data_IF_263724036522
#
_entry.id   IF_263724036522
#
_cell.length_a   1.000
_cell.length_b   1.000
_cell.length_c   1.000
_cell.angle_alpha   90.00
_cell.angle_beta   90.00
_cell.angle_gamma   90.00
#
_symmetry.space_group_name_H-M   'P 1'
#
loop_
_entity.id
_entity.type
_entity.pdbx_description
1 polymer ?
#
# COMPACT_ATOMS: atom_id res chain seq x y z
N UNK A 1 -34.36 4.22 -4.76
CA UNK A 1 -34.45 4.26 -3.61
C UNK A 1 -35.35 3.43 -3.00
N UNK A 2 -35.25 2.37 -2.37
CA UNK A 2 -36.58 1.79 -1.75
C UNK A 2 -36.46 2.36 -0.31
N UNK A 3 -37.70 3.38 0.02
CA UNK A 3 -38.56 3.57 1.49
C UNK A 3 -38.71 1.71 1.76
N UNK A 4 -38.44 1.04 2.50
CA UNK A 4 -39.19 0.20 3.41
C UNK A 4 -39.71 0.54 4.02
N UNK A 5 -41.12 0.55 4.28
CA UNK A 5 -41.96 0.50 5.15
C UNK A 5 -41.83 -0.14 6.56
N UNK A 6 -41.50 -0.19 7.67
CA UNK A 6 -40.99 -1.07 8.52
C UNK A 6 -42.97 -1.61 9.00
N UNK A 7 -42.95 -2.48 8.54
CA UNK A 7 -44.50 -3.35 8.76
C UNK A 7 -43.97 -4.17 9.90
N UNK A 8 -44.85 -4.19 11.15
CA UNK A 8 -44.16 -5.45 12.47
C UNK A 8 -44.02 -6.55 11.91
N UNK A 9 -42.65 -6.97 12.53
CA UNK A 9 -42.65 -8.14 12.91
C UNK A 9 -41.48 -7.78 14.09
N UNK A 10 -41.32 -8.22 15.39
CA UNK A 10 -40.90 -8.02 16.79
C UNK A 10 -39.39 -8.44 16.52
N UNK A 11 -39.15 -9.59 15.12
CA UNK A 11 -37.94 -10.15 15.14
C UNK A 11 -37.42 -9.29 14.10
N UNK A 12 -37.76 -8.85 13.64
CA UNK A 12 -36.85 -8.07 11.91
C UNK A 12 -36.89 -6.48 12.94
N UNK A 13 -37.35 -6.46 14.04
CA UNK A 13 -36.38 -4.90 14.87
C UNK A 13 -35.73 -5.13 16.27
N UNK A 14 -35.30 -6.71 16.03
CA UNK A 14 -34.39 -6.93 17.36
C UNK A 14 -33.13 -7.01 16.32
N UNK A 15 -33.37 -7.24 14.92
CA UNK A 15 -31.93 -7.78 14.17
C UNK A 15 -31.62 -6.06 13.92
N UNK A 16 -32.25 -5.38 13.76
CA UNK A 16 -32.30 -3.87 13.26
C UNK A 16 -31.26 -2.55 14.61
N UNK A 17 -32.22 -3.18 15.72
CA UNK A 17 -31.29 -2.63 17.09
C UNK A 17 -30.29 -3.14 17.41
N UNK A 18 -29.99 -5.30 16.62
CA UNK A 18 -28.66 -5.45 17.44
C UNK A 18 -27.78 -5.33 16.40
N UNK A 19 -27.94 -4.58 15.16
CA UNK A 19 -26.79 -3.90 14.48
C UNK A 19 -26.27 -2.38 14.45
N UNK A 20 -27.50 -1.68 14.81
CA UNK A 20 -27.44 -0.68 14.81
C UNK A 20 -26.10 -0.31 16.94
N UNK A 21 -26.56 -1.04 17.26
CA UNK A 21 -25.57 -1.63 18.51
C UNK A 21 -24.28 -1.99 18.33
N UNK A 22 -24.14 -2.88 16.88
CA UNK A 22 -22.67 -3.40 16.93
C UNK A 22 -21.60 -2.24 16.48
N UNK A 23 -21.88 -1.06 15.76
CA UNK A 23 -21.00 -0.44 15.53
C UNK A 23 -19.97 0.53 16.44
N UNK A 24 -20.36 0.38 17.59
CA UNK A 24 -19.83 1.12 18.83
C UNK A 24 -19.79 0.48 19.48
N UNK A 25 -19.97 -1.31 19.64
CA UNK A 25 -19.90 -2.05 20.48
C UNK A 25 -18.32 -2.31 20.90
N UNK A 26 -17.96 -2.78 20.15
CA UNK A 26 -15.94 -2.85 20.21
C UNK A 26 -15.05 -1.89 19.45
N UNK A 27 -14.28 -1.97 19.94
CA UNK A 27 -13.49 -0.26 19.79
C UNK A 27 -12.62 -0.24 17.85
N UNK A 28 -12.99 -2.12 17.35
CA UNK A 28 -12.33 -2.21 16.19
C UNK A 28 -13.28 -2.00 15.11
N UNK A 29 -14.93 -2.29 15.36
CA UNK A 29 -15.91 -1.75 14.78
C UNK A 29 -15.65 -0.22 14.95
N UNK A 30 -15.93 0.25 16.03
CA UNK A 30 -16.31 1.73 16.29
C UNK A 30 -14.89 2.18 14.83
N UNK A 31 -13.72 1.56 15.26
CA UNK A 31 -12.71 2.29 14.06
C UNK A 31 -13.25 2.29 12.99
N UNK A 32 -13.63 1.20 12.69
CA UNK A 32 -14.02 0.79 11.06
C UNK A 32 -15.37 1.55 11.06
N UNK A 33 -16.04 1.89 11.42
CA UNK A 33 -17.25 2.77 11.23
C UNK A 33 -16.70 4.38 11.35
N UNK A 34 -15.69 4.81 12.00
CA UNK A 34 -15.19 6.24 11.80
C UNK A 34 -14.34 6.21 10.36
N UNK A 35 -13.77 4.97 9.85
CA UNK A 35 -12.79 5.03 8.93
C UNK A 35 -13.79 5.35 7.73
N UNK A 36 -15.06 4.72 7.57
CA UNK A 36 -16.24 4.57 6.23
C UNK A 36 -16.81 5.71 6.58
N UNK A 37 -16.93 6.50 7.71
CA UNK A 37 -17.79 7.76 8.20
C UNK A 37 -16.64 8.96 7.55
N UNK A 38 -15.13 8.61 7.21
CA UNK A 38 -14.48 9.58 6.74
C UNK A 38 -14.95 10.06 5.00
N UNK A 39 -15.29 8.54 4.45
CA UNK A 39 -15.72 8.74 3.31
C UNK A 39 -17.53 9.45 3.33
N UNK A 40 -18.04 9.63 4.05
CA UNK A 40 -19.58 10.04 4.25
C UNK A 40 -20.61 8.88 3.80
N UNK A 41 -19.90 7.49 4.26
CA UNK A 41 -20.53 6.76 3.88
C UNK A 41 -21.07 6.00 5.02
N UNK A 42 -21.62 6.44 6.29
CA UNK A 42 -21.82 6.52 7.38
C UNK A 42 -23.46 7.54 7.21
N UNK A 43 -24.30 6.98 7.98
CA UNK A 43 -25.92 7.64 8.06
C UNK A 43 -26.10 7.70 9.44
N UNK A 44 -26.62 8.72 9.66
CA UNK A 44 -27.07 9.74 10.84
C UNK A 44 -27.78 8.83 11.64
N UNK A 45 -28.80 7.62 11.12
CA UNK A 45 -29.51 6.57 11.31
C UNK A 45 -28.65 5.72 12.67
N UNK A 46 -27.18 5.33 11.98
CA UNK A 46 -26.24 4.52 12.86
C UNK A 46 -26.80 5.39 14.69
N UNK A 47 -27.05 6.14 14.99
CA UNK A 47 -26.88 6.64 16.03
C UNK A 47 -27.69 6.98 16.92
N UNK A 48 -29.04 6.71 16.13
CA UNK A 48 -30.91 6.56 16.80
C UNK A 48 -30.74 5.22 17.57
N UNK A 49 -30.26 5.35 19.30
CA UNK A 49 -30.79 4.24 19.48
C UNK A 49 -32.56 3.86 20.21
N UNK A 50 -32.49 2.64 20.25
CA UNK A 50 -34.03 1.59 20.17
C UNK A 50 -34.90 2.50 21.62
N UNK A 51 -34.07 2.12 22.80
CA UNK A 51 -34.64 3.14 23.77
C UNK A 51 -34.37 4.73 23.23
N UNK A 52 -35.44 5.42 23.33
CA UNK A 52 -35.43 6.81 23.63
C UNK A 52 -35.09 7.63 24.41
N UNK A 53 -33.24 7.53 24.55
CA UNK A 53 -32.34 8.41 25.50
C UNK A 53 -32.22 9.45 24.47
N UNK A 54 -32.41 10.55 24.69
CA UNK A 54 -32.29 12.05 23.77
C UNK A 54 -30.76 12.05 23.83
N UNK A 55 -30.57 12.68 25.31
CA UNK A 55 -28.78 12.72 25.97
C UNK A 55 -27.99 12.27 25.02
N UNK A 56 -27.92 10.46 25.36
CA UNK A 56 -26.72 10.17 24.70
C UNK A 56 -26.79 10.22 23.24
N UNK A 57 -28.07 9.88 22.31
CA UNK A 57 -27.89 10.36 21.29
C UNK A 57 -27.38 11.71 20.60
N UNK A 58 -27.69 12.88 21.51
CA UNK A 58 -26.84 14.23 21.01
C UNK A 58 -25.83 13.97 21.26
N UNK A 59 -25.45 13.65 22.06
CA UNK A 59 -23.99 13.33 22.22
C UNK A 59 -23.19 12.56 21.42
N UNK A 60 -23.64 11.75 21.09
CA UNK A 60 -23.18 10.68 19.95
C UNK A 60 -22.85 11.36 18.76
N UNK A 61 -23.72 12.20 17.89
CA UNK A 61 -24.16 12.92 16.97
C UNK A 61 -23.28 14.45 17.12
N UNK A 62 -22.86 14.87 18.09
CA UNK A 62 -21.87 15.89 18.53
C UNK A 62 -20.68 15.21 18.17
N UNK A 63 -20.43 14.41 19.10
CA UNK A 63 -18.98 13.90 19.12
C UNK A 63 -18.71 13.85 17.54
N UNK A 64 -19.29 13.19 16.80
CA UNK A 64 -19.24 12.89 15.46
C UNK A 64 -18.98 13.61 14.40
N UNK A 65 -19.73 14.68 14.73
CA UNK A 65 -19.80 16.05 14.16
C UNK A 65 -18.39 16.80 14.01
N UNK A 66 -18.06 16.70 15.34
CA UNK A 66 -16.67 17.53 15.79
C UNK A 66 -15.48 16.67 15.32
N UNK A 67 -15.48 15.39 15.11
CA UNK A 67 -14.69 14.59 14.87
C UNK A 67 -14.82 14.68 13.03
N UNK A 68 -16.34 14.86 11.88
CA UNK A 68 -15.89 14.53 10.70
C UNK A 68 -15.64 16.21 10.76
N UNK A 69 -15.81 17.22 10.99
CA UNK A 69 -15.51 18.28 10.54
C UNK A 69 -13.63 18.60 10.94
N UNK A 70 -13.29 18.11 11.97
CA UNK A 70 -11.67 18.01 12.26
C UNK A 70 -11.25 17.29 10.99
N UNK A 71 -11.75 16.00 10.59
CA UNK A 71 -11.06 15.05 10.03
C UNK A 71 -11.13 15.98 8.19
N UNK A 72 -12.17 16.23 8.24
CA UNK A 72 -12.25 16.99 6.36
C UNK A 72 -11.94 17.90 6.63
N UNK A 73 -12.24 19.29 7.30
CA UNK A 73 -12.07 20.65 7.06
C UNK A 73 -10.58 20.65 7.76
N UNK A 74 -9.77 19.88 8.31
CA UNK A 74 -8.67 20.42 8.90
C UNK A 74 -7.36 19.88 8.90
N UNK A 75 -7.54 18.23 8.68
CA UNK A 75 -6.74 17.52 8.42
C UNK A 75 -6.37 17.26 7.04
N UNK A 76 -7.25 17.27 6.24
CA UNK A 76 -7.28 17.32 4.54
C UNK A 76 -6.77 18.70 4.23
N UNK A 77 -7.35 19.67 4.63
CA UNK A 77 -6.54 21.10 4.29
C UNK A 77 -4.85 21.27 4.47
N UNK A 78 -4.54 20.51 5.43
CA UNK A 78 -3.27 20.38 6.37
C UNK A 78 -2.06 19.70 5.57
N UNK A 79 -2.88 18.16 5.36
CA UNK A 79 -2.37 17.25 3.94
C UNK A 79 -2.33 18.08 3.27
N UNK A 80 -2.89 18.35 1.93
CA UNK A 80 -2.99 19.01 0.57
C UNK A 80 -2.23 20.42 0.79
N UNK A 81 -1.57 20.99 1.63
CA UNK A 81 -0.63 22.18 2.67
C UNK A 81 0.55 21.50 1.83
N UNK A 82 0.41 20.49 2.70
CA UNK A 82 1.92 19.50 2.83
C UNK A 82 2.58 19.01 1.72
N UNK A 83 1.56 18.40 1.40
CA UNK A 83 1.57 17.83 -0.22
C UNK A 83 1.80 18.92 -1.06
N UNK A 84 1.16 19.97 -1.51
CA UNK A 84 1.57 21.11 -2.42
C UNK A 84 3.29 21.76 -1.83
N UNK A 85 3.26 21.97 -0.97
CA UNK A 85 4.87 22.37 -0.34
C UNK A 85 5.96 20.85 -0.90
N UNK A 86 5.70 19.72 -0.55
CA UNK A 86 6.51 18.80 -0.85
C UNK A 86 6.47 18.56 -2.21
N UNK A 87 5.58 18.94 -2.90
CA UNK A 87 5.37 19.00 -4.65
C UNK A 87 6.59 20.07 -5.21
N UNK A 88 6.76 20.62 -4.66
CA UNK A 88 7.12 21.74 -5.07
C UNK A 88 8.41 22.18 -4.68
N UNK A 89 8.89 21.34 -3.83
CA UNK A 89 10.25 20.77 -3.67
C UNK A 89 11.23 19.71 -4.25
N UNK A 90 9.89 18.56 -4.77
CA UNK A 90 10.60 17.19 -5.10
C UNK A 90 10.56 17.87 -6.75
N UNK A 91 9.56 18.32 -7.44
CA UNK A 91 9.72 19.39 -8.91
C UNK A 91 10.54 19.84 -8.91
N UNK A 92 11.66 20.76 -8.50
CA UNK A 92 12.56 21.40 -8.53
C UNK A 92 14.32 20.37 -8.72
N UNK A 93 14.37 19.57 -8.30
CA UNK A 93 14.81 17.96 -8.57
C UNK A 93 14.46 16.62 -9.72
N UNK A 94 13.27 16.80 -10.12
CA UNK A 94 12.28 15.72 -10.66
C UNK A 94 13.52 15.33 -11.90
N UNK A 95 13.76 16.48 -12.78
CA UNK A 95 14.85 16.80 -13.93
C UNK A 95 15.89 15.21 -14.05
N UNK A 96 16.53 15.89 -13.07
CA UNK A 96 17.62 15.12 -12.88
C UNK A 96 17.62 13.78 -12.25
N UNK A 97 16.30 13.29 -11.52
CA UNK A 97 16.00 12.28 -10.26
C UNK A 97 15.34 11.28 -11.38
N UNK A 98 14.61 12.18 -13.02
CA UNK A 98 13.78 10.64 -13.48
C UNK A 98 14.86 10.30 -14.10
N UNK A 99 16.11 11.48 -14.99
CA UNK A 99 16.88 10.97 -16.06
C UNK A 99 17.75 9.81 -15.43
N UNK A 100 18.62 9.75 -14.10
CA UNK A 100 18.83 8.59 -13.40
C UNK A 100 18.53 7.63 -13.23
N UNK A 101 16.53 7.33 -12.95
CA UNK A 101 16.05 5.94 -12.66
C UNK A 101 15.72 5.51 -13.89
N UNK A 102 16.01 6.62 -15.09
CA UNK A 102 15.87 6.15 -16.17
C UNK A 102 17.18 5.38 -16.48
N UNK A 103 18.37 5.69 -16.97
CA UNK A 103 19.65 5.37 -16.96
C UNK A 103 20.22 4.38 -16.04
N UNK A 104 19.10 3.83 -14.71
CA UNK A 104 19.65 2.71 -13.71
C UNK A 104 19.04 1.70 -14.71
N UNK A 105 17.61 2.10 -15.06
CA UNK A 105 17.46 0.91 -15.76
C UNK A 105 17.50 0.83 -16.90
N UNK A 106 18.46 1.66 -17.56
CA UNK A 106 18.86 1.21 -18.79
C UNK A 106 20.33 0.32 -18.56
N UNK A 107 21.00 0.32 -17.67
CA UNK A 107 22.15 -0.27 -17.04
C UNK A 107 21.33 -1.50 -16.55
N UNK A 108 20.50 -1.70 -15.91
CA UNK A 108 19.98 -2.75 -15.87
C UNK A 108 19.32 -3.77 -17.25
N UNK A 109 19.36 -3.56 -18.21
CA UNK A 109 19.26 -4.31 -19.14
C UNK A 109 20.58 -4.69 -20.22
N UNK A 110 21.25 -3.47 -19.63
CA UNK A 110 22.73 -3.80 -20.26
C UNK A 110 23.94 -4.50 -20.04
N UNK A 111 23.28 -5.08 -18.22
CA UNK A 111 24.06 -6.26 -18.12
C UNK A 111 24.15 -7.48 -18.18
N UNK A 112 24.68 -8.25 -19.15
CA UNK A 112 24.56 -9.62 -19.46
C UNK A 112 23.96 -10.82 -19.24
N UNK A 113 23.10 -10.62 -18.22
CA UNK A 113 22.55 -11.78 -17.44
C UNK A 113 21.27 -12.42 -17.98
N UNK A 114 20.19 -11.31 -18.91
CA UNK A 114 18.99 -11.96 -18.45
C UNK A 114 18.67 -11.11 -20.56
N UNK A 115 19.29 -11.95 -21.08
CA UNK A 115 18.79 -11.25 -22.54
C UNK A 115 17.70 -11.93 -23.62
N UNK A 116 16.77 -12.67 -22.14
CA UNK A 116 15.61 -13.40 -22.77
C UNK A 116 14.20 -13.26 -21.67
N UNK A 117 13.19 -12.20 -22.13
CA UNK A 117 12.14 -12.29 -21.33
C UNK A 117 11.43 -13.39 -20.13
N UNK A 118 11.54 -13.30 -18.63
CA UNK A 118 11.05 -14.31 -18.07
C UNK A 118 9.15 -14.30 -19.17
N UNK A 119 9.66 -15.74 -19.50
CA UNK A 119 9.63 -17.27 -18.64
C UNK A 119 10.86 -18.06 -19.73
N UNK A 120 11.66 -17.07 -20.82
CA UNK A 120 12.51 -17.63 -21.13
C UNK A 120 14.02 -17.80 -20.44
N UNK A 121 14.32 -17.35 -19.34
CA UNK A 121 15.27 -17.48 -18.41
C UNK A 121 15.58 -18.56 -17.71
N UNK A 122 14.82 -19.83 -18.11
CA UNK A 122 15.03 -21.13 -17.56
C UNK A 122 15.96 -22.07 -18.59
N UNK A 123 15.75 -21.68 -19.64
CA UNK A 123 16.85 -22.37 -20.18
C UNK A 123 18.05 -21.93 -19.86
N UNK A 124 19.27 -22.13 -19.57
CA UNK A 124 20.78 -22.36 -19.40
C UNK A 124 21.46 -21.79 -20.48
N UNK A 125 21.83 -20.72 -20.91
CA UNK A 125 22.67 -20.15 -21.94
C UNK A 125 23.43 -21.33 -21.84
N UNK A 126 23.77 -21.66 -23.73
CA UNK A 126 25.05 -22.71 -23.78
C UNK A 126 26.16 -22.21 -23.59
N UNK A 127 26.58 -20.86 -23.49
CA UNK A 127 27.68 -19.98 -22.86
C UNK A 127 27.93 -20.17 -21.08
N UNK A 128 26.59 -20.09 -20.38
CA UNK A 128 26.40 -20.73 -18.77
C UNK A 128 26.50 -22.40 -18.55
N UNK A 129 26.26 -22.97 -19.63
CA UNK A 129 26.75 -24.59 -19.29
C UNK A 129 28.23 -24.60 -19.33
N UNK A 130 28.47 -24.08 -20.31
CA UNK A 130 30.15 -24.70 -20.63
C UNK A 130 30.91 -23.67 -19.67
N UNK A 131 30.46 -22.03 -18.83
CA UNK A 131 31.37 -21.81 -17.67
C UNK A 131 31.02 -22.81 -16.77
N UNK A 132 30.25 -23.08 -16.11
CA UNK A 132 29.85 -24.59 -14.91
C UNK A 132 30.66 -25.69 -15.97
N UNK A 133 30.59 -26.43 -16.81
CA UNK A 133 31.46 -27.23 -17.13
C UNK A 133 33.09 -26.87 -17.06
N UNK A 134 33.62 -26.04 -17.07
CA UNK A 134 35.31 -25.57 -17.53
C UNK A 134 35.03 -24.90 -15.59
N UNK A 135 34.16 -24.20 -14.34
CA UNK A 135 34.30 -23.72 -13.42
C UNK A 135 34.33 -25.40 -12.71
N UNK A 136 33.33 -26.77 -12.76
CA UNK A 136 33.37 -27.87 -12.40
C UNK A 136 35.03 -28.55 -13.05
N UNK A 137 35.52 -28.73 -14.22
CA UNK A 137 36.61 -29.36 -14.76
C UNK A 137 37.81 -28.61 -13.66
N UNK A 138 37.55 -27.12 -13.43
CA UNK A 138 38.54 -26.58 -12.85
C UNK A 138 38.93 -26.74 -11.10
N UNK A 139 37.59 -27.19 -10.63
CA UNK A 139 37.32 -27.34 -9.11
C UNK A 139 37.95 -29.29 -9.02
N UNK A 140 37.79 -30.27 -10.10
CA UNK A 140 38.04 -31.74 -9.85
C UNK A 140 38.89 -31.99 -10.27
N UNK A 141 39.62 -31.19 -11.34
CA UNK A 141 41.24 -31.58 -11.97
C UNK A 141 42.03 -30.47 -11.99
N UNK A 142 41.97 -29.37 -11.38
CA UNK A 142 42.39 -27.93 -11.10
C UNK A 142 43.36 -27.79 -10.33
N UNK A 143 44.13 -28.79 -9.98
CA UNK A 143 45.82 -28.07 -9.72
C UNK A 143 46.28 -27.44 -10.74
N UNK A 144 46.61 -26.06 -10.63
CA UNK A 144 47.25 -25.38 -11.91
C UNK A 144 46.67 -24.43 -12.88
N UNK A 145 46.00 -23.41 -12.53
CA UNK A 145 46.53 -22.46 -13.36
C UNK A 145 45.66 -20.94 -12.15
N UNK A 146 46.82 -20.50 -11.70
CA UNK A 146 47.09 -19.47 -10.85
C UNK A 146 47.75 -18.65 -11.89
N UNK A 147 47.73 -18.52 -12.52
CA UNK A 147 49.07 -17.78 -13.95
C UNK A 147 48.27 -16.61 -14.76
N UNK A 148 47.23 -16.19 -14.56
CA UNK A 148 46.40 -15.61 -15.41
C UNK A 148 46.14 -13.92 -14.44
N UNK A 149 46.25 -13.79 -13.54
CA UNK A 149 45.74 -12.59 -12.53
C UNK A 149 47.11 -11.67 -12.40
N UNK A 150 47.66 -12.17 -12.70
CA UNK A 150 49.29 -11.26 -12.67
C UNK A 150 49.11 -9.47 -13.85
N UNK A 151 48.44 -9.55 -14.83
CA UNK A 151 48.78 -8.85 -15.72
C UNK A 151 47.42 -7.91 -15.71
N UNK A 152 46.71 -7.45 -14.56
CA UNK A 152 46.27 -6.12 -14.22
C UNK A 152 46.98 -5.46 -12.57
N UNK A 153 48.37 -6.03 -12.48
CA UNK A 153 48.87 -5.31 -11.87
C UNK A 153 50.27 -4.07 -11.80
N UNK A 154 50.28 -4.09 -13.26
CA UNK A 154 51.32 -3.46 -14.31
C UNK A 154 50.78 -2.42 -14.73
N UNK A 155 49.52 -1.79 -14.44
CA UNK A 155 48.76 -0.58 -14.69
C UNK A 155 48.31 0.23 -13.44
N UNK A 156 49.37 0.85 -13.00
CA UNK A 156 49.26 2.06 -11.69
C UNK A 156 50.06 3.03 -12.10
#
# INVERSE_FOLDING_TARGET
>A
MKKHECENDTNFDEYCAKDIHKHFSNLFESLQTLFWGTFGLIDLQTFQIYKKHTFTMFIGLTMYGVYSSIMIIVLLNMLIAMMSNSYQYIANSTETEWKFARAKLWISYFEDGCTLPPPFNIVPSPKSICYIFIFIYSRVFGCSKTHLRNRWQSIK
#
